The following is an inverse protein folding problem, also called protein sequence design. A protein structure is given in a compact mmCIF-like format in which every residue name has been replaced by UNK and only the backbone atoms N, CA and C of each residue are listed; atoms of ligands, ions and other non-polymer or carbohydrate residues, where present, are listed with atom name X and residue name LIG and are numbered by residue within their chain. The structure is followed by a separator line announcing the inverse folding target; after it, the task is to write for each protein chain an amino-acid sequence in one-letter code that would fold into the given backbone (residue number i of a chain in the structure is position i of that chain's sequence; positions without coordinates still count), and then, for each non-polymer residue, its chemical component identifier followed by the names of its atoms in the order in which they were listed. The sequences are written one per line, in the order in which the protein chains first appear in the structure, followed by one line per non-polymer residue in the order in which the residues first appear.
data_IF_611364009432
#
_entry.id   IF_611364009432
#
_cell.length_a   1.000
_cell.length_b   1.000
_cell.length_c   1.000
_cell.angle_alpha   90.00
_cell.angle_beta   90.00
_cell.angle_gamma   90.00
#
_symmetry.space_group_name_H-M   'P 1'
#
loop_
_entity.id
_entity.type
_entity.pdbx_description
1 polymer ?
#
# COMPACT_ATOMS: atom_id res chain seq x y z
N UNK A 1 -25.30 12.24 6.48
CA UNK A 1 -24.40 11.77 6.54
C UNK A 1 -24.00 12.41 4.58
N UNK A 2 -22.78 12.45 4.53
CA UNK A 2 -22.48 13.48 3.28
C UNK A 2 -22.01 12.24 2.07
N UNK A 3 -22.40 12.76 0.97
CA UNK A 3 -21.94 11.42 -0.43
C UNK A 3 -20.50 11.17 0.21
N UNK A 4 -20.06 9.96 -0.12
CA UNK A 4 -19.06 9.48 -0.22
C UNK A 4 -17.98 10.23 -1.17
N UNK A 5 -18.73 10.87 -2.28
CA UNK A 5 -17.81 11.94 -3.58
C UNK A 5 -17.21 12.95 -3.04
N UNK A 6 -17.96 13.40 -1.94
CA UNK A 6 -16.92 14.71 -1.05
C UNK A 6 -16.13 14.19 -0.35
N UNK A 7 -15.77 13.25 -0.07
CA UNK A 7 -14.82 12.86 0.71
C UNK A 7 -13.32 12.56 0.40
N UNK A 8 -13.02 13.32 -0.62
CA UNK A 8 -11.80 12.14 -1.43
C UNK A 8 -11.18 13.63 -2.52
N UNK A 9 -11.40 14.65 -1.65
CA UNK A 9 -10.71 16.29 -2.34
C UNK A 9 -11.89 16.55 -3.00
N UNK A 10 -12.47 17.35 -2.59
CA UNK A 10 -13.76 18.38 -3.07
C UNK A 10 -12.21 19.52 -4.26
N UNK A 11 -12.93 19.36 -5.35
CA UNK A 11 -12.17 19.33 -6.37
C UNK A 11 -12.20 21.08 -6.28
N UNK A 12 -11.41 21.48 -6.53
CA UNK A 12 -11.39 23.19 -6.64
C UNK A 12 -12.44 23.24 -8.44
N UNK A 13 -13.51 23.62 -7.79
CA UNK A 13 -14.75 24.16 -8.95
C UNK A 13 -13.48 25.24 -9.65
N UNK A 14 -13.91 24.87 -10.96
CA UNK A 14 -13.54 26.52 -11.53
C UNK A 14 -14.10 27.30 -11.50
N UNK A 15 -13.47 28.60 -11.72
CA UNK A 15 -14.09 29.84 -11.24
C UNK A 15 -15.89 29.68 -11.94
N UNK A 16 -16.82 30.34 -11.20
CA UNK A 16 -18.25 29.91 -11.42
C UNK A 16 -18.41 31.51 -12.67
N UNK A 17 -18.76 31.39 -13.78
CA UNK A 17 -18.83 32.72 -14.37
C UNK A 17 -20.72 32.55 -14.06
N UNK A 18 -20.50 33.53 -13.35
CA UNK A 18 -21.83 34.62 -13.51
C UNK A 18 -23.20 33.37 -12.87
N UNK A 19 -23.31 34.10 -11.97
CA UNK A 19 -25.19 34.50 -11.16
C UNK A 19 -25.81 32.83 -10.88
N UNK A 20 -26.15 33.13 -9.60
CA UNK A 20 -26.79 32.79 -8.73
C UNK A 20 -27.28 31.07 -8.97
N UNK A 21 -26.59 30.54 -7.55
CA UNK A 21 -27.05 29.85 -6.59
C UNK A 21 -25.95 29.23 -5.77
N UNK A 22 -25.45 29.99 -4.59
CA UNK A 22 -24.35 30.04 -3.98
C UNK A 22 -24.85 29.18 -2.72
N UNK A 23 -24.44 28.30 -2.50
CA UNK A 23 -24.64 27.38 -1.01
C UNK A 23 -23.67 26.17 -1.47
N UNK A 24 -23.03 25.94 -0.05
CA UNK A 24 -22.26 24.66 0.17
C UNK A 24 -20.93 24.47 -0.59
N UNK A 25 -19.72 25.60 -0.79
CA UNK A 25 -18.73 24.87 -1.18
C UNK A 25 -18.18 24.14 0.57
N UNK A 26 -17.48 23.39 0.42
CA UNK A 26 -16.92 22.61 1.47
C UNK A 26 -15.57 23.04 2.59
N UNK A 27 -15.08 24.19 1.90
CA UNK A 27 -13.88 25.00 2.81
C UNK A 27 -13.59 26.58 2.24
N UNK A 28 -13.25 27.16 3.12
CA UNK A 28 -13.42 28.72 2.82
C UNK A 28 -11.79 29.04 2.50
N UNK A 29 -11.47 30.08 1.56
CA UNK A 29 -9.79 30.39 0.70
C UNK A 29 -9.69 31.80 1.12
N UNK A 30 -8.13 32.30 2.19
CA UNK A 30 -8.02 33.17 2.46
C UNK A 30 -6.62 33.37 1.66
N UNK A 31 -6.23 34.41 1.49
CA UNK A 31 -5.27 34.48 0.75
C UNK A 31 -4.01 35.85 1.39
N UNK A 32 -2.83 35.19 1.33
CA UNK A 32 -1.62 36.26 2.29
C UNK A 32 -1.76 36.23 3.53
N UNK A 33 -1.86 34.60 4.13
CA UNK A 33 -2.57 34.76 5.57
C UNK A 33 -0.89 34.59 6.70
N UNK A 34 -0.74 35.62 7.67
CA UNK A 34 0.10 35.58 7.99
C UNK A 34 0.57 34.07 9.21
N UNK A 35 1.01 33.14 9.36
CA UNK A 35 0.71 31.75 10.27
C UNK A 35 1.58 32.07 11.83
N UNK A 36 2.72 32.43 10.95
CA UNK A 36 3.78 32.51 12.13
C UNK A 36 4.93 33.65 11.80
N UNK A 37 5.54 34.53 12.72
CA UNK A 37 6.71 35.39 12.12
C UNK A 37 7.41 34.91 11.03
N UNK A 38 8.03 33.78 10.23
CA UNK A 38 8.64 33.43 9.39
C UNK A 38 8.07 32.95 8.00
N UNK A 39 6.50 33.06 8.34
CA UNK A 39 5.57 32.43 7.84
C UNK A 39 4.47 32.41 7.23
N UNK A 40 4.57 32.79 5.64
CA UNK A 40 2.68 33.59 5.11
C UNK A 40 2.41 32.93 3.92
N UNK A 41 1.24 32.06 4.23
CA UNK A 41 1.25 31.44 3.17
C UNK A 41 0.25 32.07 2.19
N UNK A 42 0.29 31.63 0.89
CA UNK A 42 0.03 32.14 -0.45
C UNK A 42 -1.36 31.84 -0.56
N UNK A 43 -2.02 31.08 0.12
CA UNK A 43 -3.91 30.54 -0.02
C UNK A 43 -3.36 29.72 1.71
N UNK A 44 -4.56 30.09 2.56
CA UNK A 44 -4.99 29.26 3.25
C UNK A 44 -6.58 28.68 3.33
N UNK A 45 -6.77 27.41 3.05
CA UNK A 45 -7.39 26.82 2.93
C UNK A 45 -8.42 26.72 4.55
N UNK A 46 -9.95 26.93 4.61
CA UNK A 46 -10.30 26.30 6.09
C UNK A 46 -11.26 25.10 5.49
N UNK A 47 -11.48 24.67 6.00
CA UNK A 47 -12.21 23.10 6.09
C UNK A 47 -13.02 23.02 7.46
N UNK A 48 -14.21 22.37 7.03
CA UNK A 48 -15.36 22.34 8.11
C UNK A 48 -14.98 20.82 9.06
N UNK A 49 -15.40 20.40 9.93
CA UNK A 49 -14.96 19.49 10.65
C UNK A 49 -15.50 18.06 9.81
N UNK A 50 -15.21 17.13 10.09
CA UNK A 50 -15.14 16.20 9.44
C UNK A 50 -14.27 15.46 7.62
N UNK A 51 -14.10 17.21 7.32
CA UNK A 51 -13.71 17.12 6.25
C UNK A 51 -12.17 16.05 5.99
N UNK A 52 -12.01 15.04 5.17
CA UNK A 52 -10.86 14.17 4.94
C UNK A 52 -10.67 14.94 3.74
N UNK A 53 -8.49 15.03 3.80
CA UNK A 53 -8.14 15.23 2.93
C UNK A 53 -7.11 14.31 2.55
N UNK A 54 -6.91 14.19 1.32
CA UNK A 54 -5.27 12.49 1.08
C UNK A 54 -4.15 13.64 0.57
N UNK A 55 -4.55 14.46 -0.35
CA UNK A 55 -3.64 14.92 -1.44
C UNK A 55 -3.68 16.88 -1.21
N UNK A 56 -3.24 17.16 0.30
CA UNK A 56 -3.18 18.51 0.49
C UNK A 56 -2.33 19.15 -0.48
N UNK A 57 -2.83 20.14 -1.30
CA UNK A 57 -2.20 20.91 -1.86
C UNK A 57 -1.00 21.63 -1.73
N UNK A 58 0.15 21.66 -2.59
CA UNK A 58 0.98 22.71 -2.50
C UNK A 58 1.66 24.00 -3.21
N UNK A 59 2.18 24.01 -3.15
CA UNK A 59 2.88 25.58 -4.72
C UNK A 59 4.25 25.34 -4.52
N UNK A 60 4.61 25.72 -6.35
CA UNK A 60 5.86 25.68 -6.59
C UNK A 60 6.88 27.17 -5.33
N UNK A 61 6.56 27.89 -5.61
CA UNK A 61 6.98 29.27 -4.53
C UNK A 61 5.96 29.41 -3.47
N UNK A 62 6.38 29.47 -2.30
CA UNK A 62 5.84 29.66 -0.80
C UNK A 62 5.58 28.65 -0.66
N UNK A 63 4.27 28.61 0.66
CA UNK A 63 3.77 28.04 1.21
C UNK A 63 2.05 27.99 0.89
N UNK A 64 1.03 26.83 1.01
CA UNK A 64 0.10 26.84 1.42
C UNK A 64 -0.34 25.78 2.85
N UNK A 65 -1.40 26.63 3.21
CA UNK A 65 -2.20 26.13 4.57
C UNK A 65 -3.24 25.80 4.42
N UNK A 66 -3.30 24.53 5.20
CA UNK A 66 -4.83 23.88 5.56
C UNK A 66 -5.37 23.48 7.01
N UNK A 67 -6.16 24.68 7.09
CA UNK A 67 -6.74 24.71 8.69
C UNK A 67 -7.69 23.57 8.58
N UNK A 68 -7.81 22.87 9.95
CA UNK A 68 -8.88 21.67 9.74
C UNK A 68 -9.68 22.19 11.13
N UNK A 69 -10.73 22.86 11.15
CA UNK A 69 -11.75 22.30 12.50
C UNK A 69 -11.85 21.27 12.57
N UNK A 70 -12.27 20.20 13.95
CA UNK A 70 -11.96 19.42 14.28
C UNK A 70 -12.63 19.23 15.78
N UNK A 71 -13.46 18.14 16.04
CA UNK A 71 -14.23 17.61 17.55
C UNK A 71 -13.16 17.40 18.78
N UNK A 72 -13.54 18.52 19.44
CA UNK A 72 -12.26 17.90 21.20
C UNK A 72 -12.17 16.73 21.38
N UNK A 73 -13.72 16.29 21.12
CA UNK A 73 -14.05 14.69 21.95
C UNK A 73 -13.39 13.68 20.76
N UNK A 74 -13.27 14.02 20.00
CA UNK A 74 -12.48 12.99 18.49
C UNK A 74 -11.20 13.59 17.85
N UNK A 75 -10.47 13.84 18.81
CA UNK A 75 -9.32 14.29 18.22
C UNK A 75 -8.39 13.23 17.29
N UNK A 76 -8.77 13.56 15.82
CA UNK A 76 -8.01 12.38 15.09
C UNK A 76 -7.20 13.57 14.20
N UNK A 77 -5.87 13.63 14.18
CA UNK A 77 -5.08 14.32 13.35
C UNK A 77 -5.43 14.67 11.82
N UNK A 78 -5.24 15.21 11.18
CA UNK A 78 -6.13 14.92 9.78
C UNK A 78 -4.55 14.91 8.63
N UNK A 79 -3.44 15.10 9.14
CA UNK A 79 -1.98 14.64 8.24
C UNK A 79 -2.44 12.85 8.34
N UNK A 80 -2.75 12.37 9.19
CA UNK A 80 -2.64 10.70 9.08
C UNK A 80 -3.56 10.68 7.78
N UNK A 81 -4.67 11.08 7.37
CA UNK A 81 -5.18 10.76 5.77
C UNK A 81 -4.17 10.63 4.66
N UNK A 82 -3.37 11.59 4.43
CA UNK A 82 -2.45 11.99 3.72
C UNK A 82 -2.10 11.02 2.92
N UNK A 83 -2.36 10.89 1.70
CA UNK A 83 -1.81 9.85 1.05
C UNK A 83 -0.39 9.89 0.50
N UNK A 84 0.77 10.89 0.79
CA UNK A 84 1.62 11.52 0.80
C UNK A 84 2.59 11.31 1.87
N UNK A 85 3.60 10.33 1.64
CA UNK A 85 4.41 10.18 2.73
C UNK A 85 4.81 11.25 3.50
N UNK A 86 4.91 10.52 4.67
CA UNK A 86 5.74 11.05 5.92
C UNK A 86 7.33 11.10 6.39
N UNK A 87 8.06 10.83 5.70
CA UNK A 87 9.18 10.39 5.85
C UNK A 87 10.60 11.14 6.29
N UNK A 88 11.33 11.10 6.32
CA UNK A 88 12.60 11.49 6.60
C UNK A 88 13.22 12.68 5.41
N UNK A 89 13.19 13.95 6.26
CA UNK A 89 13.37 14.36 7.62
C UNK A 89 12.32 14.30 8.00
N UNK A 90 12.07 13.78 9.79
CA UNK A 90 11.62 14.39 10.60
C UNK A 90 11.67 15.36 11.74
N UNK A 91 10.78 16.03 12.24
CA UNK A 91 11.22 16.30 13.69
C UNK A 91 9.89 17.39 14.20
N UNK A 92 10.42 17.30 15.64
CA UNK A 92 9.58 17.85 16.69
C UNK A 92 9.61 18.68 17.20
N UNK A 93 8.62 20.31 17.57
CA UNK A 93 8.75 20.74 18.37
C UNK A 93 7.85 21.21 19.46
N UNK A 94 8.03 21.68 20.34
CA UNK A 94 7.01 21.97 21.56
C UNK A 94 7.04 23.17 21.79
N UNK A 95 6.03 23.76 22.31
CA UNK A 95 5.87 25.55 22.42
C UNK A 95 5.55 26.24 21.61
N UNK A 96 5.44 26.36 20.17
CA UNK A 96 5.28 27.03 19.23
C UNK A 96 4.20 27.78 18.72
N UNK A 97 4.35 28.90 18.60
CA UNK A 97 3.04 29.45 18.41
C UNK A 97 2.42 29.91 17.23
N UNK A 98 1.38 29.94 16.77
CA UNK A 98 0.76 29.88 15.17
C UNK A 98 -0.36 30.95 15.32
N UNK A 99 -0.16 32.13 14.38
CA UNK A 99 -0.89 33.15 14.73
C UNK A 99 -2.58 32.93 14.46
N UNK A 100 -3.21 32.17 13.91
CA UNK A 100 -4.35 31.28 13.67
C UNK A 100 -5.10 30.41 14.54
N UNK A 101 -4.05 30.00 15.17
CA UNK A 101 -4.41 29.01 16.04
C UNK A 101 -4.55 29.64 17.69
N UNK A 102 -5.96 30.29 17.65
CA UNK A 102 -6.16 31.14 18.94
C UNK A 102 -7.33 30.58 20.10
N UNK A 103 -6.83 30.89 21.35
CA UNK A 103 -8.13 30.81 21.93
C UNK A 103 -9.50 31.30 21.65
N UNK A 104 -10.24 31.35 22.74
CA UNK A 104 -11.62 32.28 22.84
C UNK A 104 -11.53 33.98 23.10
N UNK A 105 -9.90 33.79 23.73
CA UNK A 105 -9.60 35.31 24.15
C UNK A 105 -8.98 35.86 22.86
N UNK A 106 -8.85 35.13 22.03
CA UNK A 106 -7.94 35.72 20.53
C UNK A 106 -6.72 35.69 21.00
N UNK A 107 -5.67 34.79 21.74
CA UNK A 107 -4.65 34.69 22.14
C UNK A 107 -3.83 33.57 21.41
N UNK A 108 -2.70 33.41 21.17
CA UNK A 108 -2.13 32.29 20.46
C UNK A 108 -1.83 31.19 21.42
N UNK A 109 -2.14 29.85 21.30
CA UNK A 109 -2.12 28.94 22.00
C UNK A 109 -1.09 28.25 21.66
N UNK A 110 0.39 27.78 22.91
CA UNK A 110 0.76 26.40 22.56
C UNK A 110 0.89 25.17 21.61
N UNK A 111 1.51 24.70 20.47
CA UNK A 111 1.42 23.77 19.53
C UNK A 111 2.60 22.94 19.82
N UNK A 112 2.19 21.87 19.36
CA UNK A 112 3.16 21.10 19.04
C UNK A 112 3.78 21.14 17.22
N UNK A 113 4.52 20.87 17.41
CA UNK A 113 4.80 20.87 15.57
C UNK A 113 5.62 19.90 15.20
N UNK A 114 4.72 19.29 13.70
CA UNK A 114 5.55 17.86 13.61
C UNK A 114 6.22 18.79 12.18
N UNK A 115 7.32 18.00 11.41
CA UNK A 115 7.25 18.05 10.34
C UNK A 115 7.92 17.11 9.11
N UNK A 116 7.71 16.71 8.36
CA UNK A 116 8.25 15.37 7.35
C UNK A 116 8.04 15.88 5.81
N UNK A 117 8.76 14.85 4.76
CA UNK A 117 8.53 14.77 3.73
C UNK A 117 8.82 13.72 2.71
N UNK A 118 8.25 13.64 1.39
CA UNK A 118 7.78 12.61 0.86
C UNK A 118 9.07 11.49 0.95
N UNK A 119 9.24 9.99 0.63
CA UNK A 119 9.55 9.52 -0.29
C UNK A 119 9.72 7.81 -0.25
N UNK A 120 9.78 7.31 -0.59
CA UNK A 120 10.78 5.75 -1.43
C UNK A 120 10.18 5.94 -3.24
N UNK A 121 10.86 5.05 -3.78
CA UNK A 121 11.05 4.81 -4.93
C UNK A 121 11.32 2.84 -4.89
N UNK A 122 11.18 2.24 -5.67
CA UNK A 122 11.61 0.95 -6.04
C UNK A 122 13.14 1.48 -6.98
N UNK A 123 14.33 0.87 -6.75
CA UNK A 123 15.70 0.78 -6.97
C UNK A 123 15.84 0.90 -8.58
N UNK A 124 14.59 0.02 -9.35
CA UNK A 124 14.62 0.10 -10.75
C UNK A 124 13.93 0.60 -10.91
N UNK A 125 13.23 1.45 -10.30
CA UNK A 125 12.59 2.72 -11.01
C UNK A 125 13.09 3.56 -11.54
N UNK A 126 12.71 3.24 -13.10
CA UNK A 126 12.66 4.52 -14.16
C UNK A 126 12.67 6.27 -13.87
N UNK A 127 14.26 6.80 -13.87
CA UNK A 127 13.85 8.17 -13.32
C UNK A 127 13.22 8.87 -14.22
N UNK A 128 13.03 8.83 -15.13
CA UNK A 128 12.31 10.04 -15.96
C UNK A 128 10.98 9.92 -15.63
N UNK A 129 10.12 8.15 -15.01
CA UNK A 129 8.79 8.06 -15.03
C UNK A 129 8.69 8.72 -13.01
N UNK A 130 10.25 8.38 -12.44
CA UNK A 130 9.66 9.08 -11.19
C UNK A 130 9.88 10.72 -10.79
N UNK A 131 10.27 11.22 -11.32
CA UNK A 131 10.30 12.64 -11.89
C UNK A 131 9.72 13.73 -12.29
N UNK A 132 8.36 12.82 -12.35
CA UNK A 132 7.40 13.72 -12.81
C UNK A 132 6.41 14.67 -11.47
N UNK A 133 7.08 15.81 -11.42
CA UNK A 133 6.41 16.68 -10.27
C UNK A 133 4.84 17.53 -10.62
N UNK A 134 4.62 17.77 -9.42
CA UNK A 134 3.13 18.45 -9.04
C UNK A 134 2.88 18.60 -7.97
N UNK A 135 2.23 20.04 -8.14
CA UNK A 135 1.64 20.60 -6.91
C UNK A 135 0.20 20.37 -6.18
N UNK A 136 -0.62 19.89 -6.83
CA UNK A 136 -2.03 19.68 -6.77
C UNK A 136 -1.95 17.99 -7.38
N UNK A 137 -3.16 17.30 -6.62
CA UNK A 137 -3.44 16.22 -6.95
C UNK A 137 -5.12 15.75 -6.67
N UNK A 138 -5.68 15.49 -7.65
CA UNK A 138 -7.49 14.92 -7.53
C UNK A 138 -7.50 13.05 -8.17
N UNK A 139 -8.53 12.99 -8.15
CA UNK A 139 -8.75 11.30 -8.30
C UNK A 139 -8.43 11.45 -9.96
N UNK A 140 -9.12 12.57 -10.81
CA UNK A 140 -8.88 12.12 -12.35
C UNK A 140 -7.13 12.37 -12.94
N UNK A 141 -6.32 12.98 -11.90
CA UNK A 141 -4.90 13.09 -12.26
C UNK A 141 -4.61 12.07 -11.97
N UNK A 142 -5.13 11.03 -10.43
CA UNK A 142 -4.59 9.56 -10.23
C UNK A 142 -4.92 8.53 -11.31
N UNK A 143 -6.42 8.39 -12.15
CA UNK A 143 -7.08 7.90 -13.01
C UNK A 143 -6.11 8.14 -14.88
N UNK A 144 -5.74 9.05 -14.30
CA UNK A 144 -4.84 9.60 -15.68
C UNK A 144 -3.55 9.20 -15.85
N UNK A 145 -2.89 9.30 -14.86
CA UNK A 145 -1.73 8.71 -14.19
C UNK A 145 -1.68 7.06 -14.56
N UNK A 146 -2.70 6.20 -13.83
CA UNK A 146 -3.03 4.97 -14.07
C UNK A 146 -3.37 4.73 -15.45
N UNK A 147 -3.87 5.17 -15.96
CA UNK A 147 -4.01 5.14 -17.69
C UNK A 147 -2.86 5.90 -18.39
N UNK A 148 -2.08 6.44 -18.17
CA UNK A 148 -0.87 6.62 -18.50
C UNK A 148 -0.11 5.39 -18.25
N UNK A 149 0.16 4.94 -17.21
CA UNK A 149 0.90 3.32 -16.77
C UNK A 149 0.21 2.48 -17.64
N UNK A 150 -1.23 2.44 -18.26
CA UNK A 150 -1.57 1.51 -18.71
C UNK A 150 -1.49 1.48 -19.92
N UNK A 151 -1.54 2.89 -20.66
CA UNK A 151 -1.06 3.05 -21.85
C UNK A 151 0.21 3.19 -22.65
N UNK A 152 0.98 3.29 -21.99
CA UNK A 152 2.48 2.73 -21.98
C UNK A 152 2.75 1.49 -21.82
N UNK A 153 1.78 0.32 -21.79
CA UNK A 153 1.49 -0.76 -21.79
C UNK A 153 0.08 -1.59 -22.29
N UNK A 154 -0.24 -0.72 -23.41
CA UNK A 154 -1.48 -0.89 -24.13
C UNK A 154 -1.19 -0.58 -25.55
N UNK A 155 -0.28 -0.69 -26.44
CA UNK A 155 -0.75 -0.79 -27.51
C UNK A 155 -1.29 -2.10 -27.95
N UNK A 156 -2.64 -1.72 -28.23
CA UNK A 156 -3.67 -2.87 -29.05
C UNK A 156 -4.35 -3.58 -28.60
N UNK A 157 -5.77 -3.11 -28.15
CA UNK A 157 -7.17 -3.89 -27.66
C UNK A 157 -7.02 -4.90 -26.98
N UNK A 158 -8.15 -5.37 -26.61
CA UNK A 158 -8.51 -6.39 -25.72
C UNK A 158 -9.15 -7.88 -26.08
N UNK A 159 -8.09 -8.68 -26.77
CA UNK A 159 -8.40 -9.74 -26.63
C UNK A 159 -7.37 -11.23 -26.51
N UNK A 160 -6.45 -11.12 -26.72
CA UNK A 160 -5.30 -12.06 -26.10
C UNK A 160 -3.87 -11.96 -25.16
N UNK A 161 -3.91 -10.42 -24.83
CA UNK A 161 -2.78 -10.28 -24.14
C UNK A 161 -2.84 -9.94 -22.37
N UNK A 162 -4.01 -10.02 -22.03
CA UNK A 162 -4.37 -10.07 -20.63
C UNK A 162 -4.18 -11.02 -19.98
N UNK A 163 -4.73 -12.21 -20.52
CA UNK A 163 -4.29 -14.01 -20.26
C UNK A 163 -2.88 -14.07 -20.13
N UNK A 164 -2.09 -13.59 -21.14
CA UNK A 164 -0.75 -14.11 -20.89
C UNK A 164 0.06 -13.31 -20.18
N UNK A 165 -0.62 -11.96 -19.81
CA UNK A 165 0.09 -11.16 -18.66
C UNK A 165 -0.59 -11.37 -17.62
N UNK A 166 -1.95 -11.85 -17.33
CA UNK A 166 -2.52 -12.18 -15.93
C UNK A 166 -1.65 -13.84 -15.29
N UNK A 167 -0.72 -14.51 -16.44
CA UNK A 167 -0.62 -16.06 -16.29
C UNK A 167 0.68 -15.47 -15.84
N UNK A 168 1.49 -14.58 -16.77
CA UNK A 168 2.85 -14.41 -16.03
C UNK A 168 3.04 -13.45 -14.97
N UNK A 169 2.13 -12.97 -14.47
CA UNK A 169 2.09 -12.15 -13.22
C UNK A 169 2.05 -12.87 -11.90
N UNK A 170 1.10 -13.81 -12.30
CA UNK A 170 0.62 -14.68 -11.47
C UNK A 170 1.68 -15.62 -10.74
N UNK A 171 2.51 -16.03 -11.95
CA UNK A 171 3.51 -17.10 -12.14
C UNK A 171 4.57 -16.56 -11.48
N UNK A 172 5.35 -15.00 -11.68
CA UNK A 172 6.16 -14.41 -11.18
C UNK A 172 5.65 -14.23 -9.97
N UNK A 173 4.82 -13.89 -9.20
CA UNK A 173 4.20 -13.61 -7.48
C UNK A 173 3.97 -15.07 -7.10
N UNK A 174 3.80 -16.39 -7.94
CA UNK A 174 4.26 -17.71 -7.67
C UNK A 174 5.51 -17.98 -6.51
N UNK A 175 6.47 -17.90 -7.67
CA UNK A 175 7.72 -17.90 -7.72
C UNK A 175 8.30 -17.15 -6.46
N UNK A 176 7.87 -15.99 -6.60
CA UNK A 176 8.56 -14.86 -5.46
C UNK A 176 7.69 -15.41 -3.81
N UNK A 177 6.52 -15.91 -4.50
CA UNK A 177 5.97 -16.84 -2.84
C UNK A 177 7.15 -17.90 -2.68
N UNK A 178 7.31 -18.41 -3.00
CA UNK A 178 8.27 -19.94 -3.09
C UNK A 178 9.64 -19.65 -2.77
N UNK A 179 10.38 -17.96 -3.37
CA UNK A 179 11.85 -17.80 -3.11
C UNK A 179 11.45 -16.94 -1.25
N UNK A 180 10.38 -16.55 -0.91
CA UNK A 180 10.15 -15.26 0.61
C UNK A 180 9.92 -16.42 1.48
N UNK A 181 9.01 -17.03 1.14
CA UNK A 181 8.14 -18.44 2.24
C UNK A 181 8.58 -19.24 2.21
N UNK A 182 8.63 -20.11 1.10
CA UNK A 182 9.43 -21.32 0.64
C UNK A 182 8.03 -22.35 1.89
N UNK A 183 8.47 -23.38 2.74
CA UNK A 183 7.47 -24.10 2.88
C UNK A 183 6.85 -23.19 4.15
N UNK A 184 5.80 -23.30 4.57
CA UNK A 184 5.14 -22.37 5.94
C UNK A 184 4.80 -23.69 6.82
N UNK A 185 5.59 -24.28 7.00
CA UNK A 185 5.04 -25.36 8.26
C UNK A 185 6.36 -24.93 8.92
N UNK A 186 6.32 -25.35 9.82
CA UNK A 186 7.23 -25.11 11.54
C UNK A 186 8.16 -25.93 11.06
N UNK A 187 9.40 -25.11 12.03
CA UNK A 187 10.70 -25.36 11.27
C UNK A 187 10.81 -27.32 11.94
N UNK A 188 11.21 -28.15 11.04
CA UNK A 188 11.53 -29.35 11.55
C UNK A 188 12.62 -29.50 11.93
N UNK A 189 13.40 -29.89 10.67
CA UNK A 189 15.11 -30.79 10.97
C UNK A 189 15.77 -29.43 10.42
N UNK A 190 17.08 -29.15 10.28
CA UNK A 190 18.26 -28.14 9.72
C UNK A 190 18.64 -28.42 8.43
N UNK A 191 18.50 -27.64 7.14
CA UNK A 191 18.58 -27.89 6.36
C UNK A 191 20.09 -27.53 5.91
N UNK A 192 21.01 -28.98 5.56
CA UNK A 192 21.95 -29.14 5.72
C UNK A 192 22.25 -27.94 3.88
N UNK A 193 23.33 -26.62 4.24
CA UNK A 193 24.10 -25.70 3.26
C UNK A 193 25.04 -26.39 2.77
N UNK A 194 25.68 -26.97 1.51
CA UNK A 194 27.67 -26.94 1.57
C UNK A 194 27.84 -26.49 0.18
N UNK A 195 29.23 -25.58 0.39
CA UNK A 195 29.99 -25.37 -0.67
C UNK A 195 29.47 -23.72 -1.09
N UNK A 196 29.17 -23.94 -2.52
CA UNK A 196 28.40 -22.42 -3.05
C UNK A 196 27.06 -22.45 -2.68
N UNK A 197 26.33 -23.24 -2.59
CA UNK A 197 25.38 -23.51 -2.08
C UNK A 197 24.99 -22.15 -0.76
N UNK A 198 25.60 -22.57 0.21
CA UNK A 198 25.64 -21.64 1.22
C UNK A 198 25.92 -20.62 1.25
N UNK A 199 27.65 -20.27 0.13
CA UNK A 199 27.70 -18.93 0.31
C UNK A 199 26.12 -17.84 -0.60
N UNK A 200 25.60 -18.66 -1.48
CA UNK A 200 24.53 -17.92 -2.17
C UNK A 200 23.24 -18.05 -1.17
N UNK A 201 23.03 -18.34 -0.44
CA UNK A 201 22.17 -18.54 0.89
C UNK A 201 22.33 -17.60 1.66
N UNK A 202 23.51 -17.33 2.16
CA UNK A 202 24.13 -16.30 2.83
C UNK A 202 24.13 -15.05 2.15
N UNK A 203 24.47 -14.59 0.62
CA UNK A 203 24.22 -12.99 0.41
C UNK A 203 22.25 -13.32 -0.46
N UNK A 204 21.95 -14.16 -0.34
CA UNK A 204 20.08 -13.92 -0.69
C UNK A 204 19.95 -13.43 0.91
N UNK A 205 20.06 -13.92 1.94
CA UNK A 205 19.59 -13.37 3.66
C UNK A 205 19.87 -12.22 3.62
N UNK A 206 21.02 -12.28 3.63
CA UNK A 206 21.47 -10.36 3.74
C UNK A 206 20.87 -9.53 2.90
N UNK A 207 21.08 -10.19 1.63
CA UNK A 207 19.51 -8.92 0.70
C UNK A 207 18.38 -9.07 0.99
N UNK A 208 17.59 -10.16 1.86
CA UNK A 208 16.63 -10.46 2.41
C UNK A 208 16.15 -9.49 3.31
N UNK A 209 17.35 -9.68 3.94
CA UNK A 209 17.37 -8.73 5.32
C UNK A 209 17.16 -6.88 5.75
N UNK A 210 18.23 -6.65 4.00
CA UNK A 210 18.36 -5.40 3.91
C UNK A 210 16.54 -5.03 3.45
N UNK A 211 16.05 -5.95 2.65
CA UNK A 211 14.80 -5.55 2.07
C UNK A 211 13.96 -5.47 3.38
N UNK A 212 13.57 -5.99 4.36
CA UNK A 212 13.16 -6.32 5.47
C UNK A 212 13.12 -5.25 6.10
N UNK A 213 14.31 -4.18 6.45
CA UNK A 213 14.30 -3.08 6.96
C UNK A 213 14.28 -3.16 8.93
N UNK A 214 14.99 -4.57 9.05
CA UNK A 214 14.58 -4.56 10.41
C UNK A 214 13.91 -5.91 10.60
N UNK A 215 12.56 -6.15 10.08
CA UNK A 215 11.44 -7.10 10.49
C UNK A 215 11.94 -8.63 10.83
N UNK A 216 11.67 -8.91 11.77
CA UNK A 216 12.32 -10.53 11.87
C UNK A 216 10.93 -11.09 10.98
N UNK A 217 11.73 -12.52 10.06
CA UNK A 217 10.91 -12.92 9.64
C UNK A 217 10.48 -14.20 10.28
N UNK A 218 8.73 -15.21 9.91
CA UNK A 218 8.68 -15.58 10.63
C UNK A 218 9.44 -17.06 10.40
N UNK A 219 9.64 -17.30 11.13
CA UNK A 219 10.38 -19.31 11.48
C UNK A 219 9.53 -19.97 10.64
N UNK A 220 10.22 -20.79 9.23
CA UNK A 220 8.73 -21.66 8.90
C UNK A 220 10.33 -22.93 8.08
N UNK A 221 9.47 -23.54 7.09
CA UNK A 221 10.35 -24.57 6.77
C UNK A 221 11.62 -24.35 6.12
N UNK A 222 12.41 -24.65 6.76
CA UNK A 222 14.14 -24.39 5.53
C UNK A 222 14.55 -24.94 4.66
N UNK A 223 14.01 -26.04 4.27
CA UNK A 223 13.78 -26.91 2.82
C UNK A 223 13.33 -25.83 1.19
N UNK A 224 14.52 -26.86 0.56
CA UNK A 224 14.30 -26.40 -0.94
C UNK A 224 13.10 -26.47 -1.11
N UNK A 225 12.30 -25.66 -2.31
CA UNK A 225 11.24 -26.16 -2.81
C UNK A 225 11.58 -26.24 -4.37
N UNK A 226 11.43 -26.94 -5.02
CA UNK A 226 11.81 -27.74 -6.16
C UNK A 226 10.63 -28.60 -6.85
N UNK A 227 10.62 -28.57 -8.47
CA UNK A 227 9.84 -29.21 -9.54
C UNK A 227 10.22 -29.91 -10.15
N UNK A 228 8.99 -30.72 -10.36
CA UNK A 228 9.29 -32.68 -10.42
C UNK A 228 7.81 -33.26 -11.14
N UNK A 229 7.77 -34.45 -11.84
CA UNK A 229 7.21 -35.36 -12.02
C UNK A 229 6.36 -36.27 -11.90
N UNK A 230 4.69 -36.53 -11.84
CA UNK A 230 4.25 -37.94 -11.29
C UNK A 230 4.33 -38.66 -11.90
N UNK A 231 4.01 -39.74 -11.91
CA UNK A 231 4.09 -41.17 -12.46
C UNK A 231 3.12 -41.33 -13.54
N UNK A 232 2.47 -40.06 -14.05
CA UNK A 232 1.71 -40.17 -15.61
C UNK A 232 2.46 -38.91 -16.36
N UNK A 233 3.72 -38.22 -15.61
CA UNK A 233 4.01 -37.15 -15.99
C UNK A 233 3.77 -35.57 -16.28
N UNK A 234 2.77 -35.81 -15.28
CA UNK A 234 2.42 -34.12 -15.04
C UNK A 234 2.98 -33.67 -14.05
N UNK A 235 3.52 -32.39 -14.60
CA UNK A 235 4.31 -31.27 -13.28
C UNK A 235 4.01 -31.13 -12.25
N UNK A 236 4.74 -31.23 -11.22
CA UNK A 236 4.26 -30.70 -10.16
C UNK A 236 5.37 -30.16 -9.06
N UNK A 237 4.96 -28.94 -8.28
CA UNK A 237 6.68 -28.53 -7.36
C UNK A 237 7.07 -29.98 -6.43
N UNK A 238 7.91 -30.78 -6.68
CA UNK A 238 8.48 -31.61 -6.31
C UNK A 238 10.24 -31.80 -5.92
N UNK A 239 10.51 -32.21 -5.50
CA UNK A 239 12.38 -32.14 -5.48
C UNK A 239 12.57 -34.09 -5.31
N UNK A 240 13.48 -35.04 -5.89
CA UNK A 240 14.07 -36.38 -6.47
C UNK A 240 15.45 -36.47 -5.04
N UNK A 241 15.03 -37.67 -4.81
CA UNK A 241 15.96 -38.73 -4.75
C UNK A 241 15.41 -40.46 -4.01
N UNK A 242 15.08 -41.09 -5.36
CA UNK A 242 14.36 -42.37 -5.29
C UNK A 242 13.45 -43.06 -4.01
N UNK A 243 12.74 -44.08 -4.38
CA UNK A 243 10.92 -43.65 -4.37
C UNK A 243 10.37 -44.09 -3.23
N UNK A 244 9.46 -42.66 -2.97
CA UNK A 244 8.32 -43.13 -2.37
C UNK A 244 8.04 -41.62 -1.72
N UNK A 245 7.07 -41.01 -1.22
CA UNK A 245 6.45 -40.08 -2.09
C UNK A 245 6.25 -38.57 -1.27
N UNK A 246 6.57 -37.30 -2.01
CA UNK A 246 7.21 -36.11 -1.87
C UNK A 246 6.47 -34.85 -1.34
N UNK A 247 7.12 -34.01 -1.00
CA UNK A 247 6.79 -32.77 0.49
C UNK A 247 7.64 -32.02 0.14
N UNK A 248 7.57 -30.82 1.33
CA UNK A 248 9.24 -29.77 1.52
C UNK A 248 10.37 -31.08 2.38
N UNK A 249 11.83 -31.15 1.89
CA UNK A 249 12.96 -31.59 2.19
C UNK A 249 12.09 -32.77 3.40
N UNK A 250 11.60 -31.86 4.86
CA UNK A 250 10.68 -32.64 5.52
C UNK A 250 9.97 -32.84 6.12
N UNK A 251 9.11 -33.07 4.63
CA UNK A 251 7.55 -33.86 4.39
C UNK A 251 8.06 -35.38 4.57
N UNK A 252 7.33 -36.02 5.26
CA UNK A 252 6.76 -37.68 4.95
C UNK A 252 5.47 -37.56 4.56
N UNK A 253 4.74 -37.94 4.01
CA UNK A 253 3.55 -38.52 4.41
C UNK A 253 2.93 -39.66 5.20
N UNK A 254 3.84 -40.29 6.17
CA UNK A 254 3.92 -40.88 6.87
C UNK A 254 3.70 -39.99 8.42
N UNK A 255 4.56 -38.83 8.57
CA UNK A 255 5.23 -38.29 9.53
C UNK A 255 5.28 -36.69 9.49
N UNK A 256 4.73 -36.17 8.55
CA UNK A 256 4.99 -34.54 8.06
C UNK A 256 4.06 -34.32 6.89
N UNK A 257 2.96 -33.82 7.21
CA UNK A 257 2.20 -33.60 6.57
C UNK A 257 1.49 -32.15 6.10
N UNK A 258 2.09 -31.45 6.65
CA UNK A 258 2.22 -30.02 7.19
C UNK A 258 2.64 -28.95 6.52
N UNK A 259 3.96 -29.72 5.35
CA UNK A 259 4.57 -28.71 4.42
C UNK A 259 3.89 -28.91 3.11
N UNK A 260 4.59 -27.84 2.43
CA UNK A 260 4.20 -27.37 1.07
C UNK A 260 4.05 -28.95 0.07
N UNK A 261 3.46 -28.91 -0.79
CA UNK A 261 2.88 -29.96 -2.24
C UNK A 261 1.68 -28.98 -3.08
N UNK A 262 1.99 -28.59 -4.16
CA UNK A 262 1.13 -27.98 -5.43
C UNK A 262 1.21 -28.62 -6.10
N UNK A 263 0.12 -29.10 -6.66
CA UNK A 263 -0.41 -30.24 -7.94
C UNK A 263 -1.00 -28.70 -8.43
N UNK A 264 -1.23 -27.81 -8.36
CA UNK A 264 -2.19 -26.57 -8.94
C UNK A 264 -1.11 -26.20 -9.94
N UNK A 265 0.13 -25.85 -10.06
CA UNK A 265 1.18 -25.51 -10.97
C UNK A 265 0.80 -26.11 -12.86
N UNK A 266 0.62 -26.77 -12.67
CA UNK A 266 -0.55 -27.92 -13.95
C UNK A 266 -1.52 -27.75 -14.25
N UNK A 267 -2.32 -26.96 -13.58
CA UNK A 267 -3.53 -26.73 -13.91
C UNK A 267 -4.17 -25.83 -14.91
N UNK A 268 -3.11 -24.95 -15.35
CA UNK A 268 -3.39 -23.99 -16.34
C UNK A 268 -3.39 -22.74 -15.90
N UNK A 269 -3.21 -22.53 -14.20
CA UNK A 269 -3.48 -21.28 -14.03
C UNK A 269 -2.15 -20.34 -13.47
N UNK A 270 -1.07 -20.99 -14.34
CA UNK A 270 0.56 -20.40 -14.14
C UNK A 270 1.20 -20.80 -15.80
N UNK A 271 2.02 -19.78 -16.34
CA UNK A 271 2.92 -20.12 -16.65
C UNK A 271 4.09 -21.55 -16.74
N UNK A 272 3.54 -22.25 -16.91
CA UNK A 272 4.48 -23.64 -16.64
C UNK A 272 5.90 -23.53 -17.34
N UNK A 273 6.37 -23.35 -18.57
CA UNK A 273 7.27 -23.18 -19.17
C UNK A 273 8.34 -21.67 -18.84
N UNK A 274 7.68 -20.81 -18.05
CA UNK A 274 8.32 -19.84 -17.27
C UNK A 274 8.58 -20.62 -16.15
N UNK A 275 7.96 -21.27 -15.38
CA UNK A 275 7.89 -22.05 -13.88
C UNK A 275 9.41 -22.77 -14.29
N UNK A 276 8.99 -23.64 -15.44
CA UNK A 276 10.21 -24.51 -15.24
C UNK A 276 11.76 -23.67 -15.67
N UNK A 277 11.84 -22.82 -16.47
CA UNK A 277 12.79 -22.31 -16.71
C UNK A 277 13.06 -21.70 -15.04
N UNK A 278 12.18 -21.19 -14.43
CA UNK A 278 12.57 -20.32 -13.41
C UNK A 278 13.31 -21.58 -12.36
N UNK A 279 12.78 -23.04 -11.90
CA UNK A 279 13.20 -23.95 -11.74
C UNK A 279 14.62 -24.35 -12.15
N UNK A 280 15.23 -24.55 -13.23
CA UNK A 280 16.33 -25.18 -13.90
C UNK A 280 16.93 -23.87 -14.01
N UNK A 281 17.15 -22.84 -14.01
CA UNK A 281 18.07 -21.74 -14.82
C UNK A 281 18.22 -21.82 -15.65
N UNK A 282 17.10 -22.02 -16.44
CA UNK A 282 17.71 -21.97 -17.88
C UNK A 282 17.50 -20.63 -18.09
N UNK A 283 18.57 -19.85 -18.90
CA UNK A 283 18.85 -18.79 -18.98
C UNK A 283 18.63 -18.29 -20.19
N UNK A 284 18.90 -18.95 -21.60
CA UNK A 284 18.17 -19.03 -23.20
C UNK A 284 16.82 -19.18 -22.66
N UNK A 285 16.30 -20.06 -22.01
CA UNK A 285 14.92 -19.94 -22.23
C UNK A 285 14.03 -18.70 -21.40
N UNK A 286 14.48 -18.78 -20.15
CA UNK A 286 14.15 -17.33 -19.45
C UNK A 286 14.42 -15.77 -20.37
N UNK A 287 15.73 -15.83 -20.79
CA UNK A 287 15.58 -14.54 -21.61
C UNK A 287 14.61 -14.16 -22.57
N UNK A 288 14.36 -15.71 -23.47
CA UNK A 288 12.91 -15.68 -24.49
C UNK A 288 11.65 -15.35 -24.12
N UNK A 289 11.45 -15.78 -23.03
CA UNK A 289 10.05 -15.66 -22.79
C UNK A 289 9.98 -14.20 -21.82
N UNK A 290 11.23 -13.43 -20.96
CA UNK A 290 11.15 -12.40 -20.48
C UNK A 290 11.27 -11.33 -21.51
N UNK A 291 12.24 -11.38 -22.66
CA UNK A 291 12.24 -10.57 -23.54
C UNK A 291 10.62 -10.29 -24.42
N UNK A 292 9.85 -11.14 -24.39
CA UNK A 292 8.86 -11.72 -25.18
C UNK A 292 7.97 -10.59 -24.32
N UNK A 293 7.72 -10.65 -22.93
CA UNK A 293 6.96 -10.00 -21.99
C UNK A 293 7.39 -8.59 -21.93
N UNK A 294 9.10 -8.26 -22.21
CA UNK A 294 9.30 -7.17 -22.08
C UNK A 294 8.56 -6.00 -23.71
N UNK A 295 8.23 -6.50 -24.33
CA UNK A 295 7.89 -6.33 -25.89
C UNK A 295 6.59 -5.89 -25.46
N UNK A 296 5.65 -6.81 -25.26
CA UNK A 296 4.55 -6.53 -24.72
C UNK A 296 4.34 -5.39 -23.61
N UNK A 297 5.14 -5.19 -22.64
CA UNK A 297 5.60 -3.85 -21.71
C UNK A 297 4.49 -4.84 -20.38
N UNK A 298 5.31 -5.73 -20.03
CA UNK A 298 5.13 -6.56 -18.24
C UNK A 298 6.37 -7.35 -18.60
N UNK A 299 6.32 -7.59 -16.93
CA UNK A 299 7.55 -8.91 -16.77
C UNK A 299 8.68 -7.80 -15.88
N UNK A 300 9.62 -8.60 -15.71
CA UNK A 300 11.03 -7.79 -14.99
C UNK A 300 11.53 -7.36 -15.35
N UNK A 301 12.08 -7.33 -16.74
CA UNK A 301 12.32 -6.76 -17.80
C UNK A 301 11.86 -5.23 -18.19
N UNK A 302 10.69 -5.19 -17.98
CA UNK A 302 9.79 -3.50 -18.20
C UNK A 302 10.13 -3.04 -17.15
N UNK A 303 9.96 -1.55 -17.78
CA UNK A 303 9.99 -0.01 -17.24
C UNK A 303 9.30 -0.22 -16.06
N UNK A 304 10.01 0.03 -14.98
CA UNK A 304 9.15 -0.17 -13.06
C UNK A 304 8.79 1.60 -13.07
N UNK A 305 7.48 2.09 -12.91
CA UNK A 305 7.15 3.03 -12.05
C UNK A 305 6.75 3.37 -10.75
N UNK A 306 7.34 2.22 -10.20
CA UNK A 306 7.01 1.63 -8.29
C UNK A 306 7.41 3.35 -7.71
N UNK A 307 6.25 3.58 -7.15
CA UNK A 307 6.34 4.90 -5.97
C UNK A 307 5.63 3.88 -4.50
N UNK A 308 6.36 3.84 -3.90
CA UNK A 308 5.52 3.28 -2.31
C UNK A 308 6.14 4.72 -1.23
N UNK A 309 5.35 4.17 -0.12
CA UNK A 309 4.89 5.02 1.05
C UNK A 309 6.21 5.05 2.04
N UNK A 310 6.62 6.05 2.71
CA UNK A 310 7.28 5.97 3.84
C UNK A 310 7.44 4.31 4.88
N UNK A 311 6.26 3.90 4.59
CA UNK A 311 5.60 3.07 5.45
C UNK A 311 5.97 1.37 4.64
N UNK A 312 6.43 1.54 3.49
CA UNK A 312 6.52 0.53 3.12
C UNK A 312 7.64 -0.34 3.16
N UNK A 313 7.53 -1.73 3.70
CA UNK A 313 8.23 -2.61 3.93
C UNK A 313 8.98 -2.91 3.03
N UNK A 314 8.60 -3.28 1.67
CA UNK A 314 9.24 -3.95 0.85
C UNK A 314 8.63 -3.59 -0.66
N UNK A 315 9.22 -3.66 -1.71
CA UNK A 315 7.99 -3.58 -2.52
C UNK A 315 8.67 -5.70 -3.51
N UNK A 316 7.26 -5.89 -3.93
CA UNK A 316 6.73 -7.22 -3.98
C UNK A 316 7.42 -7.41 -5.33
N UNK A 317 7.72 -6.21 -6.44
CA UNK A 317 7.81 -6.75 -7.59
C UNK A 317 9.19 -7.50 -7.53
N UNK A 318 9.56 -7.96 -8.63
CA UNK A 318 10.81 -8.78 -9.16
C UNK A 318 11.05 -7.74 -10.65
N UNK A 319 12.33 -8.04 -10.47
CA UNK A 319 13.18 -6.96 -11.89
C UNK A 319 14.51 -7.96 -11.93
N UNK A 320 14.98 -7.78 -13.20
CA UNK A 320 15.68 -8.43 -13.47
C UNK A 320 17.28 -7.54 -13.58
N UNK A 321 18.34 -8.00 -12.85
CA UNK A 321 19.82 -6.80 -12.96
C UNK A 321 19.87 -6.79 -13.87
N UNK A 322 21.42 -6.37 -14.64
CA UNK A 322 22.34 -6.07 -15.45
C UNK A 322 22.92 -7.39 -15.90
N UNK A 323 23.09 -8.88 -15.21
CA UNK A 323 23.39 -9.93 -15.81
C UNK A 323 22.24 -10.84 -15.80
N UNK A 324 21.12 -10.49 -16.11
CA UNK A 324 19.75 -11.04 -16.26
C UNK A 324 19.06 -12.05 -14.65
N UNK A 325 19.74 -12.04 -13.89
CA UNK A 325 19.38 -12.54 -12.64
C UNK A 325 17.85 -11.89 -12.06
N UNK A 326 17.64 -12.58 -11.88
CA UNK A 326 15.46 -12.16 -10.93
C UNK A 326 16.03 -11.91 -9.40
N UNK A 327 16.22 -10.70 -9.34
CA UNK A 327 16.22 -10.09 -8.01
C UNK A 327 14.89 -9.17 -7.29
N UNK A 328 14.81 -8.84 -6.40
CA UNK A 328 14.01 -8.10 -5.42
C UNK A 328 14.46 -7.18 -5.69
N UNK A 329 13.59 -5.99 -5.49
CA UNK A 329 13.85 -4.58 -5.72
C UNK A 329 13.91 -3.99 -4.02
N UNK A 330 14.81 -3.08 -3.53
CA UNK A 330 15.15 -2.47 -3.01
C UNK A 330 14.27 -1.19 -2.68
N UNK A 331 14.00 -0.44 -1.74
CA UNK A 331 13.01 0.79 -1.82
C UNK A 331 14.26 1.53 -1.40
N UNK A 332 14.60 2.60 -2.80
CA UNK A 332 15.56 3.56 -2.78
C UNK A 332 14.45 5.18 -2.60
N UNK A 333 15.04 6.10 -1.53
CA UNK A 333 14.83 7.71 -0.99
C UNK A 333 14.79 8.40 -2.10
N UNK A 334 13.71 9.11 -2.66
CA UNK A 334 13.67 9.94 -3.76
C UNK A 334 13.92 11.42 -2.95
N UNK A 335 14.44 12.50 -3.82
CA UNK A 335 14.83 13.82 -2.74
C UNK A 335 13.33 14.66 -3.10
N UNK A 336 12.96 14.82 -2.17
CA UNK A 336 11.54 15.84 -2.11
C UNK A 336 11.79 16.93 -1.55
N UNK A 337 11.40 18.08 -2.49
CA UNK A 337 11.03 19.31 -2.19
C UNK A 337 10.21 20.01 -1.38
N UNK A 338 8.91 18.77 -1.40
CA UNK A 338 7.67 19.00 -0.96
C UNK A 338 8.31 18.51 0.72
N UNK A 339 7.82 19.80 1.70
CA UNK A 339 7.35 19.37 3.29
C UNK A 339 6.06 20.02 3.48
N UNK A 340 5.55 19.27 4.66
CA UNK A 340 4.67 18.94 5.79
C UNK A 340 5.08 19.53 6.44
N UNK A 341 4.37 20.88 7.40
CA UNK A 341 4.56 21.28 8.84
C UNK A 341 3.07 21.18 9.02
N UNK A 342 2.66 19.95 10.44
CA UNK A 342 1.28 20.76 11.43
C UNK A 342 2.11 21.03 12.75
N UNK A 343 0.81 21.75 12.78
CA UNK A 343 0.62 22.58 14.09
C UNK A 343 -0.55 22.00 14.76
N UNK A 344 -0.21 21.33 15.57
CA UNK A 344 -1.38 20.93 16.98
C UNK A 344 -1.37 21.59 17.83
N UNK A 345 -2.42 22.04 18.52
CA UNK A 345 -2.05 22.59 19.83
C UNK A 345 -2.48 21.52 20.58
N UNK A 346 -1.38 21.99 22.06
CA UNK A 346 -1.75 21.50 23.33
C UNK A 346 -2.82 20.77 23.36
N UNK A 347 -2.76 19.52 24.07
CA UNK A 347 -4.35 18.28 24.74
C UNK A 347 -5.32 19.60 25.69
N UNK A 348 -4.02 20.13 26.32
CA UNK A 348 -5.44 21.15 27.33
C UNK A 348 -6.01 22.19 26.62
N UNK A 349 -5.53 22.74 25.55
CA UNK A 349 -6.19 23.89 24.54
C UNK A 349 -7.26 23.29 23.15
N UNK A 350 -7.38 21.97 23.45
CA UNK A 350 -8.19 21.26 22.61
C UNK A 350 -9.91 21.86 22.66
N UNK A 351 -10.34 22.18 23.70
CA UNK A 351 -11.22 22.39 23.67
C UNK A 351 -11.62 24.14 23.53
N UNK A 352 -10.56 25.02 23.67
CA UNK A 352 -10.37 26.61 23.27
C UNK A 352 -10.12 26.80 21.93
N UNK A 353 -8.98 26.02 21.25
CA UNK A 353 -8.97 26.04 20.19
C UNK A 353 -8.76 24.48 19.22
N UNK A 354 -10.06 24.42 18.78
CA UNK A 354 -10.30 23.21 18.52
C UNK A 354 -9.97 22.68 16.68
N UNK A 355 -8.83 23.33 16.26
CA UNK A 355 -7.96 23.68 14.92
C UNK A 355 -7.08 22.94 14.81
N UNK A 356 -6.17 22.20 13.92
CA UNK A 356 -5.17 22.16 13.12
C UNK A 356 -4.65 22.86 12.20
N UNK A 357 -3.34 22.85 12.27
CA UNK A 357 -2.87 23.77 10.96
C UNK A 357 -1.94 23.14 10.67
N UNK A 358 -2.01 22.47 8.84
CA UNK A 358 -1.38 22.05 8.18
C UNK A 358 -0.44 22.64 7.30
N UNK A 359 0.71 22.93 7.00
CA UNK A 359 1.13 23.89 6.16
C UNK A 359 2.29 23.13 4.98
N UNK A 360 1.87 23.09 3.83
CA UNK A 360 2.32 22.50 2.85
C UNK A 360 3.55 23.55 2.09
N UNK A 361 4.69 23.15 1.81
CA UNK A 361 5.51 24.33 1.20
C UNK A 361 6.94 23.19 0.41
N UNK A 362 6.73 23.94 -0.97
CA UNK A 362 7.62 23.23 -2.31
C UNK A 362 6.52 22.64 -3.10
N UNK A 363 7.44 22.08 -4.36
CA UNK A 363 6.36 21.23 -4.88
C UNK A 363 7.13 19.98 -5.26
N UNK A 364 5.87 18.49 -5.28
CA UNK A 364 6.61 17.48 -5.22
C UNK A 364 7.47 17.13 -6.48
N UNK A 365 8.36 16.93 -6.42
CA UNK A 365 9.23 15.97 -7.70
C UNK A 365 9.22 14.51 -7.79
N UNK A 366 8.15 13.84 -7.44
CA UNK A 366 7.82 12.59 -7.67
C UNK A 366 6.17 12.52 -8.14
N UNK A 367 6.02 11.84 -8.82
CA UNK A 367 4.53 11.47 -9.09
C UNK A 367 3.16 11.50 -7.82
N UNK A 368 2.36 11.41 -8.63
CA UNK A 368 1.18 11.10 -7.39
C UNK A 368 1.75 9.89 -7.07
N UNK A 369 1.55 9.76 -5.40
CA UNK A 369 1.49 7.92 -4.92
C UNK A 369 0.29 7.86 -5.10
N UNK A 370 -0.13 6.06 -4.69
CA UNK A 370 -1.08 5.62 -4.45
C UNK A 370 -1.89 5.57 -3.54
N UNK A 371 -2.86 6.01 -3.10
CA UNK A 371 -3.46 5.93 -1.63
C UNK A 371 -3.08 4.88 -0.45
N UNK A 372 -2.33 4.69 -0.19
CA UNK A 372 -1.97 3.40 0.56
C UNK A 372 -2.47 3.08 2.11
N UNK A 373 -2.86 4.32 2.70
CA UNK A 373 -3.31 4.65 3.75
C UNK A 373 -4.67 5.00 3.35
N UNK A 374 -5.77 4.04 4.56
CA UNK A 374 -7.05 3.81 5.12
C UNK A 374 -7.31 5.57 5.74
N UNK A 375 -8.00 6.43 4.69
CA UNK A 375 -8.48 7.38 6.12
C UNK A 375 -9.19 6.74 7.38
N UNK A 376 -8.69 7.25 8.73
CA UNK A 376 -9.20 7.45 9.83
C UNK A 376 -11.22 7.16 9.78
N UNK A 377 -11.55 7.93 9.57
CA UNK A 377 -12.98 7.66 9.25
C UNK A 377 -13.14 6.39 8.78
N UNK A 378 -12.78 6.68 7.75
CA UNK A 378 -13.09 5.20 6.84
C UNK A 378 -12.98 3.71 7.40
N UNK A 379 -11.77 3.74 7.77
CA UNK A 379 -11.08 2.29 9.10
C UNK A 379 -12.14 2.81 9.95
N UNK A 380 -12.62 3.61 10.92
CA UNK A 380 -13.69 3.66 11.90
C UNK A 380 -15.00 2.78 11.27
N UNK A 381 -15.58 3.47 9.85
CA UNK A 381 -16.45 2.73 9.62
C UNK A 381 -16.27 1.27 9.29
N UNK A 382 -15.18 0.57 8.84
CA UNK A 382 -14.62 -0.79 8.56
C UNK A 382 -14.90 -1.45 9.32
N UNK A 383 -14.16 -1.02 10.53
CA UNK A 383 -14.33 -1.24 12.44
C UNK A 383 -15.48 -1.55 12.76
N UNK A 384 -16.65 -0.70 12.30
CA UNK A 384 -17.92 -0.56 12.97
C UNK A 384 -18.78 -1.73 12.09
N UNK A 385 -18.60 -2.23 11.06
CA UNK A 385 -18.87 -3.25 9.88
C UNK A 385 -18.27 -4.49 10.45
N UNK A 386 -17.08 -4.31 11.50
CA UNK A 386 -16.62 -5.91 11.36
C UNK A 386 -17.13 -5.90 12.91
N UNK A 387 -17.38 -5.35 13.77
CA UNK A 387 -18.21 -5.18 14.69
C UNK A 387 -19.90 -5.78 14.52
N UNK A 388 -20.66 -5.02 13.49
CA UNK A 388 -21.75 -5.74 13.52
C UNK A 388 -21.81 -7.21 12.90
N UNK A 389 -20.61 -7.96 12.33
CA UNK A 389 -20.89 -9.11 12.41
C UNK A 389 -21.33 -10.10 13.29
N UNK A 390 -21.08 -9.66 14.83
CA UNK A 390 -21.25 -10.39 15.63
C UNK A 390 -20.69 -12.25 15.72
N UNK A 391 -21.63 -12.79 15.77
CA UNK A 391 -21.18 -14.61 15.90
C UNK A 391 -20.15 -15.04 14.56
N UNK A 392 -20.20 -13.90 13.53
CA UNK A 392 -19.39 -14.13 12.20
C UNK A 392 -17.92 -13.97 12.26
N UNK A 393 -17.67 -13.10 13.56
CA UNK A 393 -16.37 -12.13 13.74
C UNK A 393 -15.15 -13.13 13.87
N UNK A 394 -15.22 -14.21 14.81
CA UNK A 394 -14.04 -14.54 15.38
C UNK A 394 -13.63 -15.42 14.15
N UNK A 395 -14.15 -16.23 13.19
CA UNK A 395 -13.87 -17.00 11.87
C UNK A 395 -13.86 -15.74 10.53
N UNK A 396 -13.96 -14.68 10.91
CA UNK A 396 -13.97 -13.71 9.60
C UNK A 396 -11.99 -14.06 9.37
N UNK A 397 -12.12 -13.69 7.78
CA UNK A 397 -10.89 -14.19 6.98
C UNK A 397 -11.30 -12.87 6.23
N UNK A 398 -10.22 -12.52 5.46
CA UNK A 398 -10.00 -11.00 4.51
C UNK A 398 -11.01 -11.57 3.23
N UNK A 399 -10.76 -12.94 2.76
CA UNK A 399 -11.52 -13.54 1.45
C UNK A 399 -13.40 -13.59 2.04
N UNK A 400 -13.59 -13.84 3.23
CA UNK A 400 -14.73 -14.16 3.84
C UNK A 400 -15.87 -12.66 4.26
N UNK A 401 -15.07 -12.17 4.88
CA UNK A 401 -15.26 -10.21 5.08
C UNK A 401 -15.54 -9.72 3.30
N UNK A 402 -14.72 -9.89 2.25
CA UNK A 402 -15.08 -9.11 1.52
C UNK A 402 -16.34 -9.92 0.33
N UNK A 403 -16.44 -10.85 0.79
CA UNK A 403 -18.00 -11.68 0.30
C UNK A 403 -19.16 -12.38 1.46
N UNK A 404 -18.53 -11.28 2.38
CA UNK A 404 -20.24 -11.37 3.72
C UNK A 404 -21.36 -10.36 3.16
N UNK A 405 -22.71 -11.22 3.10
CA UNK A 405 -23.65 -10.49 2.68
C UNK A 405 -23.83 -9.39 3.37
N UNK A 406 -23.37 -9.14 5.06
CA UNK A 406 -23.44 -7.71 5.56
C UNK A 406 -22.47 -6.59 4.55
N UNK A 407 -21.14 -7.28 4.65
CA UNK A 407 -20.49 -6.37 4.00
C UNK A 407 -20.93 -5.73 2.75
N UNK A 408 -21.47 -6.85 1.79
CA UNK A 408 -22.03 -6.50 0.12
C UNK A 408 -23.22 -5.42 0.29
N UNK A 409 -24.19 -5.72 1.51
CA UNK A 409 -25.21 -5.20 1.31
C UNK A 409 -25.17 -3.48 1.87
N UNK A 410 -24.05 -3.36 2.98
CA UNK A 410 -23.27 -1.84 3.28
C UNK A 410 -22.32 -1.41 2.22
N UNK A 411 -21.65 -1.91 0.88
CA UNK A 411 -20.84 -1.40 -0.02
C UNK A 411 -22.24 -1.22 -1.03
N UNK A 412 -22.79 -1.88 -1.12
CA UNK A 412 -24.29 -1.36 -2.15
C UNK A 412 -25.14 -0.69 -1.56
N UNK A 413 -25.33 0.06 -0.94
CA UNK A 413 -25.73 1.22 0.13
C UNK A 413 -24.76 2.49 -0.20
N UNK A 414 -23.83 2.33 0.13
CA UNK A 414 -22.44 3.54 0.05
C UNK A 414 -22.34 3.63 -1.27
N UNK A 415 -22.42 2.79 -2.70
CA UNK A 415 -22.13 2.68 -3.89
C UNK A 415 -23.79 2.55 -4.58
N UNK A 416 -24.40 3.10 -4.46
CA UNK A 416 -25.80 2.50 -5.10
C UNK A 416 -25.74 2.80 -6.43
N UNK A 417 -24.77 4.02 -7.25
CA UNK A 417 -24.79 3.78 -8.77
C UNK A 417 -24.07 2.64 -9.49
N UNK A 418 -23.52 1.88 -9.03
CA UNK A 418 -22.25 1.29 -9.07
C UNK A 418 -23.04 -0.53 -9.25
N UNK A 419 -22.97 -0.90 -10.29
CA UNK A 419 -23.72 -2.53 -10.99
C UNK A 419 -22.97 -3.87 -9.85
N UNK A 420 -21.99 -3.33 -9.61
CA UNK A 420 -21.05 -4.40 -8.90
C UNK A 420 -19.97 -4.03 -7.70
N UNK A 421 -20.25 -3.27 -7.07
CA UNK A 421 -19.03 -2.33 -5.88
C UNK A 421 -18.32 -3.18 -5.27
N UNK A 422 -17.27 -3.05 -4.96
CA UNK A 422 -16.21 -3.91 -3.90
C UNK A 422 -15.59 -3.04 -3.30
N UNK A 423 -15.14 -3.53 -2.27
CA UNK A 423 -14.36 -2.61 -1.19
C UNK A 423 -13.50 -1.85 -1.46
N UNK A 424 -12.34 -2.09 -2.63
CA UNK A 424 -12.07 -1.30 -3.61
C UNK A 424 -12.30 -0.40 -3.75
N UNK A 425 -13.60 -0.39 -4.08
CA UNK A 425 -14.18 0.79 -4.76
C UNK A 425 -14.75 2.08 -3.70
N UNK A 426 -14.76 1.58 -2.53
CA UNK A 426 -14.58 2.68 -1.34
C UNK A 426 -13.39 3.50 -1.42
N UNK A 427 -12.24 2.48 -1.24
CA UNK A 427 -11.28 3.11 -1.53
C UNK A 427 -9.86 2.37 -1.40
N UNK A 428 -9.08 2.86 -2.50
CA UNK A 428 -8.27 1.85 -2.75
C UNK A 428 -7.05 0.55 -2.20
N UNK A 429 -7.05 1.28 -1.03
CA UNK A 429 -6.09 0.72 0.22
C UNK A 429 -6.81 -0.26 1.09
N UNK A 430 -8.59 -0.90 0.71
CA UNK A 430 -9.20 -1.41 1.20
C UNK A 430 -9.11 -3.00 -0.19
N UNK A 431 -7.88 -2.92 -0.93
CA UNK A 431 -7.66 -3.90 -1.99
C UNK A 431 -6.96 -4.47 -1.38
N UNK A 432 -5.86 -4.77 0.33
CA UNK A 432 -4.91 -4.94 0.38
C UNK A 432 -5.24 -5.65 1.43
N UNK A 433 -5.52 -7.19 1.29
CA UNK A 433 -5.99 -8.05 2.01
C UNK A 433 -5.21 -8.19 3.33
N UNK A 434 -3.94 -7.27 3.66
CA UNK A 434 -3.52 -7.52 5.08
C UNK A 434 -3.84 -6.57 5.34
N UNK A 435 -3.93 -5.25 4.93
CA UNK A 435 -4.82 -3.94 5.96
C UNK A 435 -6.13 -4.61 6.37
N UNK A 436 -6.82 -5.60 5.44
CA UNK A 436 -8.25 -6.24 6.17
C UNK A 436 -7.82 -7.08 7.40
N UNK A 437 -6.74 -7.92 7.33
CA UNK A 437 -6.12 -8.51 8.06
C UNK A 437 -6.33 -8.11 9.40
N UNK A 438 -5.14 -6.77 9.11
CA UNK A 438 -4.89 -6.03 10.53
C UNK A 438 -6.80 -5.50 11.04
N UNK A 439 -7.47 -4.92 10.70
CA UNK A 439 -8.89 -4.49 10.63
C UNK A 439 -9.41 -5.74 11.34
N UNK A 440 -9.46 -6.83 11.38
CA UNK A 440 -9.98 -8.05 11.78
C UNK A 440 -9.45 -8.41 12.66
N UNK A 441 -8.20 -8.42 12.71
CA UNK A 441 -7.49 -9.17 14.08
C UNK A 441 -7.97 -7.90 15.05
N UNK A 442 -7.93 -6.20 15.07
CA UNK A 442 -8.07 -5.32 15.72
C UNK A 442 -10.03 -5.44 16.18
N UNK A 443 -11.04 -5.97 15.80
CA UNK A 443 -12.34 -5.95 15.65
C UNK A 443 -11.88 -7.12 16.42
N UNK A 444 -11.50 -8.57 16.28
CA UNK A 444 -11.39 -9.46 17.36
C UNK A 444 -11.22 -8.85 18.39
N UNK A 445 -9.85 -9.05 18.46
CA UNK A 445 -9.29 -8.39 20.08
C UNK A 445 -10.24 -7.27 21.23
N UNK A 446 -10.82 -6.46 20.29
CA UNK A 446 -11.59 -5.94 21.26
C UNK A 446 -13.03 -6.33 21.73
N UNK A 447 -13.80 -7.33 20.21
CA UNK A 447 -14.51 -8.10 20.76
C UNK A 447 -14.58 -9.56 21.64
N UNK A 448 -13.36 -9.93 21.77
CA UNK A 448 -12.97 -10.94 22.37
C UNK A 448 -11.61 -10.67 23.26
N UNK A 449 -11.34 -10.09 23.89
CA UNK A 449 -10.24 -9.56 25.04
C UNK A 449 -9.87 -11.41 25.23
N UNK A 450 -9.86 -11.87 25.54
CA UNK A 450 -9.92 -13.25 25.37
C UNK A 450 -9.01 -14.36 24.68
N UNK A 451 -9.47 -13.84 23.67
CA UNK A 451 -9.35 -14.79 22.77
C UNK A 451 -10.54 -15.78 21.83
N UNK A 452 -10.16 -15.82 20.57
CA UNK A 452 -11.32 -16.56 19.91
C UNK A 452 -11.46 -17.64 19.69
N UNK A 453 -10.43 -18.51 20.16
CA UNK A 453 -9.94 -20.18 20.69
C UNK A 453 -10.68 -20.67 22.08
N UNK A 454 -10.73 -21.81 22.27
CA UNK A 454 -11.29 -22.63 23.53
C UNK A 454 -10.99 -21.42 24.95
N UNK A 455 -9.73 -20.83 25.00
CA UNK A 455 -9.43 -20.05 26.46
C UNK A 455 -10.30 -19.02 26.27
N UNK A 456 -11.07 -18.08 25.41
CA UNK A 456 -11.88 -17.42 25.86
C UNK A 456 -13.74 -18.23 25.72
N UNK A 457 -13.80 -18.95 25.65
CA UNK A 457 -15.04 -19.75 26.28
C UNK A 457 -14.91 -19.92 27.66
#
# INVERSE_FOLDING_TARGET
MLPLAELLNPAPEVEPQSSSLCETASYKIETNVTVTQKCTVVRLYTYKAGTTIEYPETTEQGSVGHLFELDPEDWVNPSQAFAYSQGEPKGFSRNRFCRILLDDQGESVPCYVRHSTCMYSCSFADKNLVSVGHTTANRSDLANQLKQYSQHWQLELPTSGSVTKDLFEKTLALWNAFQNVGCSAPLNEDTLYLGEELEARKVQLAIDHDIRRGHTPKPTCQGRVILDYDSKGTPYVEYQYLPSPPSCEHYRSATSRDHLVNYDISSGLYDFEYLRALFTNDTEELELIEDGAQDNGYGPLALCSTITNASSQHVTALHCNSSGQLMKAKVDRIECTSRIRVFEPHEEYRKVCPKILVVCTGMHTHPIPLPTKTPPGLRREILALLQSLGQDLPDITPRRFIRHPTTCAYIRDQLPSMQNPMLSDLHISLANQDHLRAYITQAQEISFPYGTGWAGM
#
